data_IF_991280571496
#
_entry.id   IF_991280571496
#
_cell.length_a   1.000
_cell.length_b   1.000
_cell.length_c   1.000
_cell.angle_alpha   90.00
_cell.angle_beta   90.00
_cell.angle_gamma   90.00
#
_symmetry.space_group_name_H-M   'P 1'
#
loop_
_entity.id
_entity.type
_entity.pdbx_description
1 polymer ?
#
# COMPACT_ATOMS: atom_id res chain seq x y z
N UNK A 1 -0.05 -11.02 -18.75
CA UNK A 1 -1.52 -9.87 -19.28
C UNK A 1 -1.27 -8.55 -19.06
N UNK A 2 -1.08 -7.99 -20.43
CA UNK A 2 -1.02 -6.32 -19.89
C UNK A 2 -2.10 -5.39 -19.13
N UNK A 3 -2.67 -6.18 -17.67
CA UNK A 3 -3.76 -6.01 -16.61
C UNK A 3 -4.30 -4.83 -16.42
N UNK A 4 -3.35 -3.98 -16.30
CA UNK A 4 -3.57 -2.26 -15.92
C UNK A 4 -3.18 -1.05 -17.26
N UNK A 5 -2.82 -2.39 -18.81
CA UNK A 5 -2.30 -0.56 -19.66
C UNK A 5 -3.67 -0.34 -20.04
N UNK A 6 -5.06 -0.92 -20.30
CA UNK A 6 -6.01 0.27 -20.51
C UNK A 6 -6.01 1.56 -19.77
N UNK A 7 -5.34 1.71 -18.47
CA UNK A 7 -5.13 2.74 -18.04
C UNK A 7 -3.90 4.22 -19.08
N UNK A 8 -3.34 3.61 -19.79
CA UNK A 8 -2.17 3.94 -20.41
C UNK A 8 -2.91 4.93 -21.66
N UNK A 9 -4.22 4.50 -21.63
CA UNK A 9 -4.96 5.09 -23.12
C UNK A 9 -5.67 6.05 -22.44
N UNK A 10 -5.56 6.47 -21.07
CA UNK A 10 -5.84 7.47 -20.66
C UNK A 10 -4.68 9.26 -20.56
N UNK A 11 -4.32 9.83 -21.00
CA UNK A 11 -3.42 10.69 -20.91
C UNK A 11 -2.67 10.93 -19.08
N UNK A 12 -3.58 11.19 -18.59
CA UNK A 12 -3.49 11.97 -17.34
C UNK A 12 -2.56 10.48 -16.37
N UNK A 13 -3.15 9.03 -16.85
CA UNK A 13 -2.57 7.72 -16.13
C UNK A 13 -0.76 7.80 -16.89
N UNK A 14 -0.73 8.28 -18.39
CA UNK A 14 0.52 8.27 -19.33
C UNK A 14 1.55 9.04 -18.15
N UNK A 15 1.29 9.99 -18.13
CA UNK A 15 1.79 11.46 -17.17
C UNK A 15 1.84 11.26 -16.14
N UNK A 16 1.16 10.71 -15.33
CA UNK A 16 1.72 10.33 -13.82
C UNK A 16 2.62 9.12 -13.82
N UNK A 17 2.75 7.71 -14.72
CA UNK A 17 3.65 6.66 -14.72
C UNK A 17 4.77 7.05 -15.58
N UNK A 18 5.21 8.66 -16.34
CA UNK A 18 6.06 9.12 -16.63
C UNK A 18 6.68 9.68 -15.70
N UNK A 19 5.89 10.34 -14.65
CA UNK A 19 6.29 11.32 -13.37
C UNK A 19 6.80 10.08 -12.48
N UNK A 20 6.44 9.53 -12.56
CA UNK A 20 6.53 8.53 -11.30
C UNK A 20 8.08 7.40 -11.92
N UNK A 21 8.23 7.17 -12.81
CA UNK A 21 9.28 6.44 -13.65
C UNK A 21 10.53 7.33 -13.15
N UNK A 22 10.75 9.02 -13.67
CA UNK A 22 11.26 10.16 -13.15
C UNK A 22 11.85 10.03 -11.67
N UNK A 23 10.69 9.63 -10.68
CA UNK A 23 10.89 9.44 -9.24
C UNK A 23 11.64 8.15 -8.87
N UNK A 24 11.42 7.11 -9.35
CA UNK A 24 12.09 5.84 -9.12
C UNK A 24 13.72 6.36 -9.79
N UNK A 25 14.29 6.72 -10.59
CA UNK A 25 15.11 7.53 -11.19
C UNK A 25 15.78 8.10 -10.54
N UNK A 26 15.40 9.54 -9.86
CA UNK A 26 16.11 10.39 -8.79
C UNK A 26 16.12 9.56 -7.72
N UNK A 27 15.25 8.93 -7.36
CA UNK A 27 15.53 7.92 -5.67
C UNK A 27 17.01 6.75 -5.93
N UNK A 28 17.01 5.95 -6.78
CA UNK A 28 18.33 5.37 -7.75
C UNK A 28 19.05 6.41 -7.37
N UNK A 29 19.46 7.29 -8.16
CA UNK A 29 20.42 8.35 -7.86
C UNK A 29 21.02 8.82 -6.41
N UNK A 30 19.75 9.28 -5.72
CA UNK A 30 20.55 9.08 -4.54
C UNK A 30 20.69 8.28 -3.73
N UNK A 31 20.18 7.07 -3.94
CA UNK A 31 20.32 5.75 -2.75
C UNK A 31 22.04 5.71 -3.38
N UNK A 32 22.63 5.56 -5.09
CA UNK A 32 24.13 4.94 -5.29
C UNK A 32 24.60 6.47 -4.57
N UNK A 33 24.27 8.16 -4.83
CA UNK A 33 25.62 9.15 -3.85
C UNK A 33 25.23 8.49 -2.43
N UNK A 34 24.68 8.28 -1.40
CA UNK A 34 24.54 7.79 -0.23
C UNK A 34 25.31 6.35 -0.43
N UNK A 35 25.33 5.88 -1.13
CA UNK A 35 25.96 4.69 -1.07
C UNK A 35 27.46 4.61 -1.58
N UNK A 36 28.02 5.41 -2.37
CA UNK A 36 29.42 5.69 -2.63
C UNK A 36 30.56 5.71 -1.55
N UNK A 37 31.32 4.67 -1.60
CA UNK A 37 32.45 4.82 -0.55
C UNK A 37 31.89 3.20 0.28
N UNK A 38 30.87 2.82 0.26
CA UNK A 38 30.18 2.32 1.14
C UNK A 38 31.06 0.82 0.66
N UNK A 39 30.44 -0.71 1.52
CA UNK A 39 30.69 -2.00 0.66
C UNK A 39 29.24 -2.77 0.30
N UNK A 40 28.57 -1.78 -0.11
CA UNK A 40 27.02 -2.15 -0.12
C UNK A 40 26.71 -1.15 -1.63
N UNK A 41 26.45 -2.08 -2.62
CA UNK A 41 26.47 -1.40 -4.13
C UNK A 41 25.13 -1.86 -4.80
N UNK A 42 24.19 -0.78 -5.04
CA UNK A 42 23.20 -1.09 -5.87
C UNK A 42 23.55 -1.73 -7.11
N UNK A 43 22.54 -2.58 -7.48
CA UNK A 43 22.24 -3.46 -8.58
C UNK A 43 20.61 -2.35 -9.57
N UNK A 44 21.34 -2.42 -11.12
CA UNK A 44 20.39 -1.45 -12.00
C UNK A 44 18.63 -1.77 -11.62
N UNK A 45 18.38 -0.64 -11.64
CA UNK A 45 16.39 -0.76 -11.38
C UNK A 45 16.18 -1.78 -12.82
N UNK A 46 15.28 -3.12 -12.32
CA UNK A 46 14.71 -3.82 -13.36
C UNK A 46 13.79 -2.93 -14.22
N UNK A 47 13.94 -3.17 -15.41
CA UNK A 47 13.04 -2.90 -16.36
C UNK A 47 11.23 -3.25 -15.80
N UNK A 48 11.02 -4.00 -15.15
CA UNK A 48 9.75 -4.32 -14.73
C UNK A 48 9.26 -3.52 -13.52
N UNK A 49 10.03 -2.83 -12.95
CA UNK A 49 10.11 -1.94 -12.18
C UNK A 49 9.07 -0.37 -12.50
N UNK A 50 9.78 -0.01 -13.98
CA UNK A 50 9.46 1.16 -14.32
C UNK A 50 7.84 0.97 -15.23
N UNK A 51 7.14 -0.13 -14.90
CA UNK A 51 5.53 -0.54 -15.32
C UNK A 51 4.76 -0.30 -14.52
N UNK A 52 3.43 -0.02 -15.31
CA UNK A 52 2.50 0.53 -14.07
C UNK A 52 2.07 -0.61 -13.25
N UNK A 53 1.87 -1.69 -13.73
CA UNK A 53 1.65 -2.94 -13.07
C UNK A 53 2.79 -2.73 -11.57
N UNK A 54 3.76 -2.39 -11.31
CA UNK A 54 4.41 -2.13 -10.27
C UNK A 54 4.35 -0.57 -9.74
N UNK A 55 3.49 -0.02 -10.08
CA UNK A 55 3.65 1.43 -9.59
C UNK A 55 2.40 1.84 -9.60
N UNK A 56 1.07 1.05 -9.94
CA UNK A 56 -0.66 1.40 -10.10
C UNK A 56 -0.98 2.70 -9.20
N UNK A 57 -0.37 2.22 -7.61
CA UNK A 57 -0.53 2.67 -6.19
C UNK A 57 0.14 4.15 -6.39
N UNK A 58 1.02 4.45 -6.91
CA UNK A 58 2.17 6.00 -7.24
C UNK A 58 1.46 6.18 -7.65
N UNK A 59 1.09 6.04 -9.31
CA UNK A 59 0.94 6.62 -10.68
C UNK A 59 -0.69 6.88 -10.28
N UNK A 60 -1.75 6.41 -9.06
CA UNK A 60 -3.06 6.93 -8.65
C UNK A 60 -2.68 8.18 -8.11
N UNK A 61 -1.41 8.02 -6.98
CA UNK A 61 -1.63 9.13 -6.04
C UNK A 61 -1.39 10.46 -6.89
N UNK A 62 -0.10 10.32 -8.03
CA UNK A 62 0.36 11.39 -9.00
C UNK A 62 -0.91 11.71 -9.57
N UNK A 63 -1.79 10.94 -10.10
CA UNK A 63 -2.99 11.25 -11.44
C UNK A 63 -4.09 12.22 -10.19
N UNK A 64 -4.36 11.89 -8.76
CA UNK A 64 -4.76 12.68 -7.83
C UNK A 64 -4.62 14.22 -7.43
N UNK A 65 -3.06 14.16 -7.61
CA UNK A 65 -2.30 15.38 -7.30
C UNK A 65 -2.19 16.38 -8.61
N UNK A 66 -2.68 15.67 -9.75
CA UNK A 66 -2.59 16.82 -11.13
C UNK A 66 -4.00 16.82 -10.97
N UNK A 67 -4.99 16.15 -10.89
CA UNK A 67 -6.61 16.43 -10.38
C UNK A 67 -7.00 17.66 -9.34
N UNK A 68 -5.89 17.87 -8.17
CA UNK A 68 -6.19 18.64 -7.18
C UNK A 68 -5.31 19.74 -7.51
N UNK A 69 -4.68 20.08 -8.72
CA UNK A 69 -3.56 21.64 -9.58
C UNK A 69 -2.66 21.53 -8.81
N UNK A 70 -2.10 20.49 -7.77
CA UNK A 70 -1.14 20.76 -7.49
C UNK A 70 0.21 21.34 -8.18
N UNK A 71 1.04 22.31 -7.64
CA UNK A 71 2.45 23.02 -8.69
C UNK A 71 3.57 22.28 -8.91
N UNK A 72 3.59 21.88 -10.03
CA UNK A 72 4.55 20.75 -10.97
C UNK A 72 5.59 20.88 -9.99
N UNK A 73 6.58 21.87 -9.40
CA UNK A 73 7.73 21.35 -8.41
C UNK A 73 7.26 21.16 -7.36
N UNK A 74 6.08 21.23 -6.63
CA UNK A 74 5.71 20.45 -5.09
C UNK A 74 5.30 19.12 -5.63
N UNK A 75 4.55 19.03 -6.93
CA UNK A 75 4.09 17.71 -6.85
C UNK A 75 5.37 16.77 -6.85
N UNK A 76 6.17 17.31 -7.80
CA UNK A 76 7.34 15.54 -7.61
C UNK A 76 8.27 16.08 -6.51
N UNK A 77 8.17 16.82 -5.67
CA UNK A 77 8.45 16.48 -4.03
C UNK A 77 8.23 15.53 -3.84
N UNK A 78 5.95 15.65 -3.75
CA UNK A 78 5.47 14.85 -3.03
C UNK A 78 5.38 13.75 -3.45
N UNK A 79 5.37 13.32 -5.01
CA UNK A 79 5.85 12.19 -5.46
C UNK A 79 7.07 11.29 -4.88
N UNK A 80 8.49 12.09 -5.18
CA UNK A 80 9.26 11.63 -4.33
C UNK A 80 8.71 11.11 -2.82
N UNK A 81 8.06 11.82 -1.96
CA UNK A 81 8.55 11.72 -0.46
C UNK A 81 7.28 10.62 -0.55
N UNK A 82 6.35 10.17 -1.08
CA UNK A 82 5.25 9.28 -1.21
C UNK A 82 6.59 7.66 -1.81
N UNK A 83 7.23 7.86 -2.70
CA UNK A 83 8.23 6.73 -3.13
C UNK A 83 8.88 6.54 -1.77
N UNK A 84 9.59 7.07 -1.33
CA UNK A 84 10.28 7.02 0.31
C UNK A 84 8.95 6.96 1.60
N UNK A 85 8.03 7.10 1.42
CA UNK A 85 7.04 6.07 2.51
C UNK A 85 6.52 4.72 1.91
N UNK A 86 6.22 4.70 0.74
CA UNK A 86 6.25 2.87 0.55
C UNK A 86 7.17 2.30 0.39
N UNK A 87 8.67 2.91 0.18
CA UNK A 87 9.51 1.99 0.65
C UNK A 87 10.05 1.68 1.87
N UNK A 88 9.56 2.74 2.81
CA UNK A 88 9.39 2.63 4.42
C UNK A 88 8.40 1.61 5.15
N UNK A 89 7.28 1.70 4.29
CA UNK A 89 5.96 0.53 4.94
C UNK A 89 6.36 -0.68 4.42
N UNK A 90 6.98 -0.90 3.05
CA UNK A 90 7.41 -2.60 2.61
C UNK A 90 8.34 -2.91 3.48
N UNK A 91 9.07 -1.65 3.91
CA UNK A 91 10.38 -2.44 4.97
C UNK A 91 9.66 -2.79 6.17
N UNK A 92 8.92 -2.37 6.58
CA UNK A 92 8.57 -2.32 7.70
C UNK A 92 7.56 -3.72 7.97
N UNK A 93 6.99 -4.06 6.98
CA UNK A 93 6.14 -4.89 6.50
C UNK A 93 6.83 -6.51 6.62
N UNK A 94 7.56 -6.07 6.02
CA UNK A 94 9.19 -7.40 5.51
C UNK A 94 9.39 -7.86 6.99
N UNK A 95 9.38 -6.78 7.86
CA UNK A 95 10.10 -7.47 9.24
C UNK A 95 9.15 -8.23 9.96
N UNK A 96 8.16 -7.59 10.04
CA UNK A 96 6.49 -8.01 10.61
C UNK A 96 5.97 -9.25 10.12
N UNK A 97 6.16 -9.55 9.01
CA UNK A 97 6.00 -10.42 8.53
C UNK A 97 6.27 -11.73 7.77
N UNK A 98 8.16 -11.09 8.19
CA UNK A 98 9.16 -12.14 7.57
C UNK A 98 9.24 -12.58 6.47
N UNK A 99 8.54 -11.64 5.24
CA UNK A 99 8.60 -11.55 3.99
C UNK A 99 9.91 -10.61 3.75
N UNK A 100 9.92 -10.64 1.99
CA UNK A 100 10.56 -9.99 1.87
C UNK A 100 10.61 -9.11 -0.18
N UNK A 101 9.87 -8.57 0.39
CA UNK A 101 9.71 -7.78 -1.22
C UNK A 101 10.23 -6.40 -1.09
N UNK A 102 11.32 -6.65 -1.85
CA UNK A 102 12.37 -5.74 -2.42
C UNK A 102 12.04 -4.48 -3.12
N UNK A 103 12.41 -3.66 -2.68
CA UNK A 103 11.93 -2.03 -3.18
C UNK A 103 13.69 -1.54 -3.62
N UNK A 104 14.75 -1.58 -2.93
CA UNK A 104 15.68 -1.34 -3.20
C UNK A 104 16.54 -2.45 -3.48
N UNK A 105 17.32 -2.76 -4.77
CA UNK A 105 17.98 -4.00 -4.72
C UNK A 105 19.93 -3.45 -5.00
N UNK A 106 20.12 -4.56 -4.13
CA UNK A 106 21.72 -4.44 -3.71
C UNK A 106 22.50 -5.84 -3.86
N UNK A 107 23.46 -5.69 -3.89
CA UNK A 107 24.59 -7.18 -3.80
C UNK A 107 24.58 -7.60 -2.05
N UNK A 108 23.82 -7.24 -1.60
CA UNK A 108 23.69 -8.19 -0.14
C UNK A 108 22.77 -9.61 -0.56
N UNK A 109 23.54 -11.00 0.49
CA UNK A 109 23.40 -11.89 -0.33
C UNK A 109 21.85 -12.08 0.17
N UNK A 110 21.26 -12.65 -0.82
CA UNK A 110 19.63 -13.11 -0.65
C UNK A 110 19.05 -13.34 0.79
N UNK A 111 19.49 -14.35 1.67
CA UNK A 111 19.18 -14.70 2.51
C UNK A 111 19.06 -13.63 3.75
N UNK A 112 19.57 -12.41 3.44
CA UNK A 112 19.83 -11.25 4.41
C UNK A 112 18.74 -10.39 4.68
N UNK A 113 17.66 -11.20 4.39
CA UNK A 113 15.97 -10.93 4.66
C UNK A 113 15.90 -9.23 5.66
N UNK A 114 16.30 -9.96 6.94
CA UNK A 114 16.51 -8.66 7.95
C UNK A 114 16.84 -7.44 8.25
N UNK A 115 18.12 -7.91 7.23
CA UNK A 115 19.27 -6.74 7.27
C UNK A 115 18.59 -6.05 6.38
N UNK A 116 18.37 -6.76 5.06
CA UNK A 116 17.71 -6.02 3.59
C UNK A 116 16.83 -4.78 4.55
N UNK A 117 15.84 -5.36 4.89
CA UNK A 117 14.94 -4.67 5.11
C UNK A 117 15.16 -3.13 6.22
N UNK A 118 15.91 -3.39 7.27
CA UNK A 118 16.71 -2.59 7.94
C UNK A 118 17.48 -1.72 7.35
N UNK A 119 18.17 -1.89 6.32
CA UNK A 119 19.09 -0.98 5.53
C UNK A 119 18.34 -0.09 5.08
N UNK A 120 17.56 -0.78 4.15
CA UNK A 120 16.31 -0.43 3.53
C UNK A 120 15.83 0.97 3.77
N UNK A 121 15.07 0.76 5.21
CA UNK A 121 14.46 2.30 6.16
C UNK A 121 15.37 2.96 6.35
N UNK A 122 16.81 2.96 6.83
CA UNK A 122 17.70 3.49 7.06
C UNK A 122 18.20 4.49 5.84
N UNK A 123 18.55 3.33 4.31
CA UNK A 123 19.04 4.11 3.41
C UNK A 123 17.52 5.01 2.60
N UNK A 124 16.44 5.20 2.50
CA UNK A 124 15.16 5.52 2.81
C UNK A 124 15.16 6.44 3.09
N UNK A 125 15.36 7.08 4.69
CA UNK A 125 15.20 8.00 5.67
C UNK A 125 16.39 8.93 5.49
N UNK A 126 17.48 8.59 4.98
CA UNK A 126 18.82 9.68 4.08
C UNK A 126 17.57 9.67 2.89
N UNK A 127 17.36 9.41 2.31
CA UNK A 127 16.83 9.86 0.51
C UNK A 127 15.96 10.68 1.14
N UNK A 128 14.84 10.28 1.43
CA UNK A 128 13.97 11.38 2.35
C UNK A 128 14.70 12.68 2.64
N UNK A 129 15.15 12.48 3.18
CA UNK A 129 16.09 14.09 4.12
C UNK A 129 16.68 14.80 3.27
N UNK A 130 17.68 13.82 2.17
CA UNK A 130 18.34 14.62 1.11
C UNK A 130 17.12 15.09 -0.28
N UNK A 131 16.01 14.57 -0.71
CA UNK A 131 15.16 14.80 -1.03
C UNK A 131 14.36 16.68 -0.69
N UNK A 132 14.55 16.63 0.65
CA UNK A 132 13.63 17.70 1.20
C UNK A 132 14.90 19.07 1.57
N UNK A 133 15.83 18.74 0.83
CA UNK A 133 16.94 19.82 1.24
C UNK A 133 17.27 20.03 0.11
N UNK A 134 17.01 19.43 -1.17
CA UNK A 134 17.27 19.61 -2.36
C UNK A 134 16.03 20.59 -2.93
N UNK A 135 15.00 20.60 -2.45
CA UNK A 135 13.64 21.36 -2.24
C UNK A 135 13.84 22.71 -1.64
N UNK A 136 14.56 22.61 -0.35
CA UNK A 136 14.78 23.54 0.39
C UNK A 136 15.43 25.04 -0.75
N UNK A 137 17.13 24.54 -0.99
CA UNK A 137 17.74 24.71 -2.02
C UNK A 137 17.71 25.30 -3.39
N UNK A 138 16.25 24.14 -3.74
CA UNK A 138 16.03 24.97 -5.18
C UNK A 138 14.57 26.17 -4.67
N UNK A 139 14.62 26.38 -3.58
CA UNK A 139 12.96 27.29 -2.60
C UNK A 139 11.78 26.80 -3.36
N UNK A 140 12.05 25.34 -3.53
CA UNK A 140 9.98 24.79 -3.51
C UNK A 140 9.65 24.97 -2.39
N UNK A 141 10.79 24.88 -0.99
CA UNK A 141 10.03 24.86 0.11
C UNK A 141 10.84 25.64 1.11
N UNK A 142 10.62 25.77 2.10
CA UNK A 142 10.96 26.66 3.33
C UNK A 142 11.79 26.20 4.37
N UNK A 143 12.41 26.28 5.34
CA UNK A 143 12.47 25.75 6.60
C UNK A 143 11.71 25.40 7.67
N UNK A 144 10.57 25.78 7.75
CA UNK A 144 9.11 25.70 8.55
C UNK A 144 8.80 24.75 7.51
N UNK A 145 8.71 24.55 6.36
CA UNK A 145 8.33 23.42 5.54
C UNK A 145 8.80 22.17 5.38
N UNK A 146 10.17 22.23 5.99
CA UNK A 146 10.86 20.96 5.72
C UNK A 146 10.48 20.52 6.96
N UNK A 147 10.68 20.90 8.15
CA UNK A 147 9.97 20.63 9.93
C UNK A 147 9.06 19.98 9.41
N UNK A 148 8.10 20.50 8.69
CA UNK A 148 6.67 20.11 9.11
C UNK A 148 6.17 18.69 7.96
N UNK A 149 7.06 18.57 7.27
CA UNK A 149 7.49 17.23 6.59
C UNK A 149 7.91 16.60 7.08
N UNK A 150 8.74 16.89 7.73
CA UNK A 150 9.74 15.67 8.52
C UNK A 150 8.26 14.93 9.57
N UNK A 151 7.84 15.85 10.42
CA UNK A 151 6.62 15.78 11.62
C UNK A 151 5.77 14.78 10.79
N UNK A 152 5.14 15.18 9.37
CA UNK A 152 3.41 14.98 8.97
C UNK A 152 4.26 13.49 8.49
N UNK A 153 5.61 12.99 8.13
CA UNK A 153 5.60 11.76 7.66
C UNK A 153 5.91 10.78 8.45
N UNK A 154 6.39 11.23 9.43
CA UNK A 154 6.42 10.14 10.69
C UNK A 154 5.26 9.88 11.23
N UNK A 155 4.39 11.13 11.08
CA UNK A 155 2.90 11.03 12.31
C UNK A 155 1.82 10.03 10.88
N UNK A 156 2.10 9.53 9.96
CA UNK A 156 1.40 9.32 8.75
C UNK A 156 1.67 7.37 9.07
N UNK A 157 2.72 7.52 9.55
CA UNK A 157 3.44 6.09 9.69
C UNK A 157 2.70 5.55 11.11
N UNK A 158 3.12 6.19 12.28
CA UNK A 158 2.64 5.94 13.46
C UNK A 158 1.39 5.63 13.42
N UNK A 159 0.45 6.22 13.29
CA UNK A 159 -0.97 5.60 13.16
C UNK A 159 -0.80 3.65 13.00
N UNK A 160 -0.65 3.83 11.70
CA UNK A 160 -0.60 2.42 11.56
C UNK A 160 0.43 1.44 12.08
N UNK A 161 1.73 1.81 12.24
CA UNK A 161 2.07 1.23 13.34
C UNK A 161 2.32 1.03 14.86
N UNK A 162 1.50 1.44 15.51
CA UNK A 162 0.87 1.72 16.69
C UNK A 162 -0.25 0.54 16.38
N UNK A 163 -1.01 -0.35 15.61
CA UNK A 163 -2.46 -0.65 15.23
C UNK A 163 -1.13 -1.90 15.59
N UNK A 164 -0.31 -1.97 14.51
CA UNK A 164 0.65 -3.35 14.48
C UNK A 164 1.02 -3.68 15.60
N UNK A 165 1.58 -2.79 16.37
CA UNK A 165 2.16 -2.73 17.59
C UNK A 165 1.02 -3.65 18.20
N UNK A 166 0.21 -3.07 18.74
CA UNK A 166 -0.91 -3.67 18.99
C UNK A 166 -1.63 -5.11 18.81
N UNK A 167 -1.14 -5.57 18.09
CA UNK A 167 -1.39 -6.78 17.34
C UNK A 167 -0.17 -7.75 17.35
N UNK A 168 1.02 -7.26 17.66
CA UNK A 168 2.33 -7.65 17.90
C UNK A 168 2.43 -9.16 19.08
N UNK A 169 2.71 -10.27 18.68
CA UNK A 169 2.42 -11.33 20.17
C UNK A 169 1.02 -11.82 19.65
N UNK A 170 -0.05 -11.91 18.68
CA UNK A 170 -1.45 -12.11 18.69
C UNK A 170 -2.28 -11.31 19.42
N UNK A 171 -3.31 -11.18 18.71
CA UNK A 171 -4.43 -10.91 19.89
C UNK A 171 -5.43 -12.11 20.26
N UNK A 172 -6.40 -11.87 21.08
CA UNK A 172 -7.06 -12.92 21.75
C UNK A 172 -8.65 -12.87 21.78
N UNK A 173 -9.33 -11.72 20.95
CA UNK A 173 -10.48 -10.98 20.78
C UNK A 173 -10.76 -11.22 19.66
N UNK A 174 -11.75 -11.33 19.60
CA UNK A 174 -12.27 -10.91 17.61
C UNK A 174 -13.63 -10.20 17.38
N UNK A 175 -13.28 -9.00 17.49
CA UNK A 175 -13.82 -7.45 17.24
C UNK A 175 -14.88 -8.06 16.26
N UNK A 176 -16.19 -7.44 16.16
CA UNK A 176 -17.21 -7.24 14.85
C UNK A 176 -16.63 -7.05 13.63
N UNK A 177 -17.16 -7.42 12.75
CA UNK A 177 -16.61 -7.07 11.42
C UNK A 177 -16.74 -5.56 11.27
N UNK A 178 -17.68 -4.83 11.54
CA UNK A 178 -18.05 -3.37 11.51
C UNK A 178 -16.74 -2.78 12.67
N UNK A 179 -16.30 -3.45 13.71
CA UNK A 179 -15.29 -2.81 14.64
C UNK A 179 -13.88 -3.08 13.92
N UNK A 180 -13.60 -3.84 13.14
CA UNK A 180 -12.57 -4.44 12.42
C UNK A 180 -12.21 -3.30 11.18
N UNK A 181 -13.16 -2.87 10.33
CA UNK A 181 -13.37 -1.94 9.55
C UNK A 181 -13.12 -1.07 9.80
N UNK A 182 -13.88 0.00 11.10
CA UNK A 182 -14.05 1.23 11.41
C UNK A 182 -12.89 1.34 12.46
N UNK A 183 -11.99 0.42 13.15
CA UNK A 183 -10.88 1.23 14.04
C UNK A 183 -9.68 0.30 13.50
N UNK A 184 -9.69 -1.27 13.39
CA UNK A 184 -8.45 -1.94 13.09
C UNK A 184 -7.89 -1.47 11.41
N UNK A 185 -8.56 -1.27 10.24
CA UNK A 185 -8.15 -1.55 9.08
C UNK A 185 -8.03 0.30 8.66
N UNK A 186 -9.42 0.76 9.62
CA UNK A 186 -8.69 2.73 9.15
C UNK A 186 -7.66 2.88 9.87
N UNK A 187 -7.66 2.44 10.72
CA UNK A 187 -5.97 2.92 11.14
C UNK A 187 -4.23 2.37 10.25
N UNK A 188 -4.98 0.82 9.79
CA UNK A 188 -3.82 -0.16 9.68
C UNK A 188 -3.62 0.84 8.00
N UNK A 189 -4.68 1.40 7.24
CA UNK A 189 -4.85 0.86 5.77
C UNK A 189 -5.10 2.06 5.60
N UNK A 190 -6.43 2.56 5.96
CA UNK A 190 -7.37 3.80 5.62
C UNK A 190 -6.62 4.96 5.70
N UNK A 191 -5.85 5.18 6.72
CA UNK A 191 -5.05 6.36 7.16
C UNK A 191 -3.56 6.35 5.51
N UNK A 192 -3.14 5.12 5.86
CA UNK A 192 -2.19 4.80 5.29
C UNK A 192 -2.33 5.27 3.92
N UNK A 193 -3.00 4.66 3.20
CA UNK A 193 -3.62 5.63 1.61
C UNK A 193 -4.10 6.38 1.25
N UNK A 194 -4.58 7.56 2.98
CA UNK A 194 -4.34 9.00 2.33
C UNK A 194 -3.53 9.44 2.74
N UNK A 195 -2.55 9.16 3.58
CA UNK A 195 -1.57 9.89 3.38
C UNK A 195 -0.52 10.38 2.70
N UNK A 196 -0.71 10.37 1.22
CA UNK A 196 0.00 11.07 0.33
C UNK A 196 -0.97 12.46 0.28
N UNK A 197 -1.64 12.25 0.52
CA UNK A 197 -2.61 13.84 0.46
C UNK A 197 -2.46 14.96 1.78
N UNK A 198 -1.57 14.49 3.00
CA UNK A 198 -1.23 15.00 4.04
C UNK A 198 0.18 16.30 3.98
N UNK A 199 0.96 15.61 3.21
CA UNK A 199 1.79 16.99 2.59
C UNK A 199 1.36 18.13 1.92
N UNK A 200 0.84 17.95 1.43
CA UNK A 200 0.06 18.85 0.37
C UNK A 200 -0.93 19.76 0.79
N UNK A 201 -1.90 18.91 1.77
CA UNK A 201 -3.32 19.82 2.78
C UNK A 201 -2.08 20.84 3.84
N UNK A 202 -1.29 20.17 4.68
CA UNK A 202 -0.10 20.45 5.72
C UNK A 202 0.27 21.80 4.97
N UNK A 203 0.94 22.35 3.92
CA UNK A 203 1.98 22.77 2.96
C UNK A 203 0.90 24.04 2.25
N UNK A 204 -0.40 23.86 2.70
CA UNK A 204 -1.81 24.57 2.02
C UNK A 204 -1.82 24.67 -0.03
N UNK A 205 -1.16 23.50 -0.63
CA UNK A 205 -1.29 23.20 -1.78
C UNK A 205 -2.82 22.76 -2.35
N UNK A 206 -3.43 22.39 -0.75
CA UNK A 206 -4.45 21.36 -0.85
C UNK A 206 -5.14 21.58 0.03
N UNK A 207 -6.66 22.84 -0.24
CA UNK A 207 -7.66 22.88 1.03
C UNK A 207 -8.34 21.94 1.22
N UNK A 208 -8.34 21.36 2.49
CA UNK A 208 -8.52 19.93 2.97
C UNK A 208 -10.07 19.85 2.94
N UNK A 209 -10.98 21.54 2.99
CA UNK A 209 -12.63 21.61 3.22
C UNK A 209 -12.80 21.66 2.13
N UNK A 210 -12.05 22.10 0.66
CA UNK A 210 -12.47 22.01 -0.69
C UNK A 210 -13.58 20.42 -0.83
N UNK A 211 -14.20 20.28 -1.94
CA UNK A 211 -15.03 19.39 -1.96
C UNK A 211 -14.70 18.32 -2.88
N UNK A 212 -13.46 18.95 -4.03
CA UNK A 212 -12.74 17.73 -4.35
C UNK A 212 -11.55 16.87 -3.24
N UNK A 213 -11.00 17.50 -2.24
CA UNK A 213 -10.14 17.45 -1.91
C UNK A 213 -10.66 16.25 -1.10
N UNK A 214 -11.80 16.74 -0.15
CA UNK A 214 -12.42 15.33 0.75
C UNK A 214 -13.08 14.14 -0.38
N UNK A 215 -13.49 14.80 -1.62
CA UNK A 215 -13.79 13.42 -2.43
C UNK A 215 -12.38 12.64 -2.68
N UNK A 216 -11.12 13.28 -2.54
CA UNK A 216 -9.89 12.46 -3.24
C UNK A 216 -9.81 11.65 -1.84
N UNK A 217 -9.79 12.26 -1.01
CA UNK A 217 -9.48 11.65 0.50
C UNK A 217 -9.72 11.01 0.71
N UNK A 218 -11.64 10.70 0.58
CA UNK A 218 -12.78 10.09 1.14
C UNK A 218 -12.55 8.60 0.36
N UNK A 219 -12.17 8.86 -1.09
CA UNK A 219 -11.65 7.79 -2.39
C UNK A 219 -10.28 7.42 -1.93
N UNK A 220 -9.43 7.18 -1.18
CA UNK A 220 -8.16 6.77 -1.02
C UNK A 220 -8.39 6.19 0.25
N UNK A 221 -9.09 6.77 1.90
CA UNK A 221 -9.40 6.19 3.08
C UNK A 221 -10.49 5.04 2.59
N UNK A 222 -11.41 4.94 1.51
CA UNK A 222 -11.76 3.74 0.95
C UNK A 222 -11.25 2.43 -0.09
N UNK A 223 -10.71 3.36 -1.07
CA UNK A 223 -9.61 2.38 -1.32
C UNK A 223 -8.86 1.43 -0.67
N UNK A 224 -8.00 1.92 0.03
CA UNK A 224 -7.50 1.16 0.86
C UNK A 224 -7.99 0.51 1.68
N UNK A 225 -9.04 0.39 2.60
CA UNK A 225 -10.19 -1.01 2.87
C UNK A 225 -10.55 -1.35 2.18
N UNK A 226 -11.12 -1.19 1.11
CA UNK A 226 -11.20 -2.41 0.07
C UNK A 226 -9.99 -3.22 -0.14
N UNK A 227 -8.86 -2.89 -0.42
CA UNK A 227 -7.59 -3.57 -0.25
C UNK A 227 -7.60 -4.27 0.68
N UNK A 228 -7.84 -3.82 1.80
CA UNK A 228 -7.17 -4.73 3.02
C UNK A 228 -7.77 -5.54 3.39
N UNK A 229 -9.56 -5.93 3.01
CA UNK A 229 -10.43 -6.94 3.25
C UNK A 229 -9.97 -8.33 2.03
N UNK A 230 -9.67 -7.59 0.83
CA UNK A 230 -8.96 -8.40 0.01
C UNK A 230 -7.91 -8.81 0.43
N UNK A 231 -7.03 -8.44 1.04
CA UNK A 231 -5.58 -8.88 1.66
C UNK A 231 -5.56 -10.14 2.58
N UNK A 232 -6.92 -9.42 3.52
CA UNK A 232 -7.23 -10.37 4.43
C UNK A 232 -8.11 -11.98 4.25
N UNK A 233 -8.34 -11.78 3.13
CA UNK A 233 -9.31 -13.23 1.70
C UNK A 233 -7.02 -14.05 1.65
N UNK A 234 -6.30 -13.28 1.22
CA UNK A 234 -5.15 -14.03 0.33
C UNK A 234 -4.47 -14.40 1.97
N UNK A 235 -4.06 -13.68 3.00
CA UNK A 235 -3.23 -14.17 4.29
C UNK A 235 -4.07 -14.70 5.40
N UNK A 236 -5.39 -15.34 5.32
CA UNK A 236 -6.79 -15.72 5.94
C UNK A 236 -5.45 -16.95 7.00
N UNK A 237 -4.40 -17.71 5.84
CA UNK A 237 -3.60 -19.14 7.16
C UNK A 237 -2.96 -17.87 7.46
N UNK A 238 -1.94 -17.17 7.26
CA UNK A 238 -1.22 -16.68 8.40
C UNK A 238 -1.86 -16.11 9.28
N UNK A 239 -2.93 -15.47 8.95
CA UNK A 239 -3.25 -14.37 9.63
C UNK A 239 -4.16 -15.66 11.19
N UNK A 240 -4.47 -16.62 10.68
CA UNK A 240 -5.12 -17.78 11.72
C UNK A 240 -3.95 -17.76 12.10
N UNK A 241 -2.65 -18.29 11.82
CA UNK A 241 -1.06 -18.86 12.83
C UNK A 241 -0.84 -17.58 13.39
N UNK A 242 -1.02 -16.38 13.45
CA UNK A 242 -0.05 -15.38 14.04
C UNK A 242 -1.09 -15.03 14.83
N UNK A 243 -2.40 -15.07 14.70
CA UNK A 243 -3.42 -14.50 15.58
C UNK A 243 -3.74 -13.03 15.48
N UNK A 244 -3.85 -12.91 14.12
CA UNK A 244 -3.88 -11.17 13.73
C UNK A 244 -5.48 -10.78 13.35
N UNK A 245 -5.81 -9.52 13.41
CA UNK A 245 -6.97 -8.76 13.19
C UNK A 245 -7.16 -9.25 11.34
N UNK A 246 -8.21 -10.17 11.09
CA UNK A 246 -8.33 -9.88 9.74
C UNK A 246 -10.66 -10.19 9.80
N UNK A 247 -10.49 -9.46 8.69
CA UNK A 247 -12.35 -9.09 8.36
C UNK A 247 -13.11 -10.36 8.42
N UNK A 248 -12.25 -11.80 7.51
CA UNK A 248 -12.31 -12.53 7.04
C UNK A 248 -12.57 -13.63 8.43
N UNK A 249 -11.76 -13.36 9.33
CA UNK A 249 -12.09 -14.47 10.53
C UNK A 249 -13.02 -14.22 11.20
N UNK A 250 -13.25 -12.50 11.33
CA UNK A 250 -14.24 -11.50 12.04
C UNK A 250 -15.52 -12.01 11.52
N UNK A 251 -15.78 -11.99 10.37
CA UNK A 251 -17.28 -12.91 9.56
C UNK A 251 -17.92 -13.96 9.69
N UNK A 252 -16.23 -14.72 10.12
CA UNK A 252 -16.51 -16.75 10.04
C UNK A 252 -16.94 -16.33 11.89
N UNK A 253 -16.36 -16.09 12.83
CA UNK A 253 -16.66 -15.79 14.02
C UNK A 253 -18.14 -15.20 14.08
N UNK A 254 -18.37 -13.85 13.78
CA UNK A 254 -19.98 -13.61 14.33
C UNK A 254 -21.01 -13.78 13.34
N UNK A 255 -20.88 -13.94 12.13
CA UNK A 255 -21.64 -14.69 11.24
C UNK A 255 -21.77 -15.67 10.28
N UNK A 256 -20.57 -16.30 9.96
CA UNK A 256 -20.01 -17.64 9.63
C UNK A 256 -20.91 -19.05 9.91
N UNK A 257 -21.28 -19.74 8.97
CA UNK A 257 -22.67 -20.85 9.25
C UNK A 257 -21.71 -21.76 10.53
N UNK A 258 -22.26 -22.69 10.95
CA UNK A 258 -22.24 -23.84 12.24
C UNK A 258 -21.17 -24.50 12.00
N UNK A 259 -20.90 -25.22 10.75
CA UNK A 259 -20.11 -25.67 10.25
C UNK A 259 -18.61 -24.51 9.53
N UNK A 260 -18.70 -23.23 9.67
CA UNK A 260 -17.77 -22.66 8.93
C UNK A 260 -16.94 -22.17 10.48
N UNK A 261 -17.81 -21.70 11.84
CA UNK A 261 -17.59 -21.19 12.77
C UNK A 261 -16.49 -22.85 13.81
N UNK A 262 -16.99 -23.92 13.65
CA UNK A 262 -16.75 -25.26 14.27
C UNK A 262 -15.40 -25.30 13.33
N UNK A 263 -15.31 -25.10 12.02
CA UNK A 263 -14.10 -25.64 11.51
C UNK A 263 -12.89 -24.44 11.72
N UNK A 264 -13.31 -23.12 11.73
CA UNK A 264 -12.34 -21.89 12.35
C UNK A 264 -11.52 -22.81 13.60
N UNK A 265 -12.48 -22.98 14.65
CA UNK A 265 -11.99 -23.47 15.64
C UNK A 265 -10.79 -24.79 15.86
N UNK A 266 -11.47 -25.36 15.17
CA UNK A 266 -10.49 -26.57 14.57
C UNK A 266 -9.15 -26.27 13.73
N UNK A 267 -8.94 -25.19 13.49
CA UNK A 267 -7.56 -24.77 12.78
C UNK A 267 -6.92 -23.69 13.70
N UNK A 268 -7.59 -23.41 15.18
CA UNK A 268 -6.73 -22.53 16.04
C UNK A 268 -6.57 -23.52 16.89
N UNK A 269 -6.81 -24.78 16.91
CA UNK A 269 -7.14 -25.71 17.66
C UNK A 269 -5.89 -26.58 17.51
N UNK A 270 -5.31 -26.94 15.96
CA UNK A 270 -4.15 -27.53 15.43
C UNK A 270 -3.16 -27.19 15.61
N UNK A 271 -2.94 -25.54 15.45
CA UNK A 271 -1.88 -24.84 15.86
C UNK A 271 -0.53 -24.72 15.27
N UNK A 272 -1.00 -25.62 14.05
CA UNK A 272 0.25 -25.61 12.74
C UNK A 272 -0.19 -25.84 11.49
N UNK A 273 -0.45 -24.87 10.97
CA UNK A 273 -0.80 -24.90 9.92
C UNK A 273 0.15 -24.59 8.44
N UNK A 274 1.14 -25.67 9.08
CA UNK A 274 2.35 -25.40 8.00
C UNK A 274 2.52 -26.38 6.43
N UNK A 275 1.39 -26.96 6.28
CA UNK A 275 1.61 -27.53 4.83
C UNK A 275 0.96 -26.23 4.05
N UNK A 276 1.78 -25.52 2.45
CA UNK A 276 2.21 -24.58 2.20
C UNK A 276 0.89 -24.66 0.80
N UNK A 277 0.65 -26.14 0.82
CA UNK A 277 -0.15 -26.49 -0.11
C UNK A 277 -1.77 -26.66 0.09
N UNK A 278 -1.80 -26.17 1.50
CA UNK A 278 -3.15 -25.89 1.94
C UNK A 278 -3.72 -24.58 2.53
N UNK A 279 -3.06 -23.61 2.73
CA UNK A 279 -3.12 -22.61 2.90
C UNK A 279 -3.58 -21.72 1.64
N UNK A 280 -3.12 -21.48 0.46
CA UNK A 280 -3.15 -20.75 -0.54
C UNK A 280 -5.21 -20.97 -0.95
N UNK A 281 -5.94 -21.70 -0.46
CA UNK A 281 -6.88 -22.18 -0.83
C UNK A 281 -7.66 -21.83 0.28
N UNK A 282 -7.38 -21.76 1.75
CA UNK A 282 -8.26 -21.93 2.80
C UNK A 282 -9.64 -21.28 2.77
N UNK A 283 -9.42 -19.92 2.31
CA UNK A 283 -10.44 -19.32 1.59
C UNK A 283 -11.65 -20.09 0.97
N UNK A 284 -11.28 -20.80 0.58
CA UNK A 284 -12.74 -22.04 -0.05
C UNK A 284 -13.41 -22.75 0.38
N UNK A 285 -13.10 -23.12 1.87
CA UNK A 285 -13.26 -23.83 3.53
C UNK A 285 -14.25 -23.34 3.82
N UNK A 286 -14.53 -21.97 3.58
CA UNK A 286 -15.01 -20.45 3.96
C UNK A 286 -15.64 -20.29 3.11
N UNK A 287 -16.40 -20.85 2.40
CA UNK A 287 -17.47 -20.22 0.75
C UNK A 287 -18.22 -19.09 1.10
N UNK A 288 -19.60 -18.94 2.41
CA UNK A 288 -20.28 -18.03 2.94
C UNK A 288 -19.60 -16.73 3.09
N UNK A 289 -18.40 -17.04 4.58
CA UNK A 289 -17.88 -16.05 4.84
C UNK A 289 -17.08 -15.30 3.57
N UNK A 290 -16.25 -16.33 2.69
CA UNK A 290 -15.19 -15.32 1.43
C UNK A 290 -16.04 -14.79 0.54
N UNK A 291 -17.34 -15.60 0.14
CA UNK A 291 -18.12 -14.59 -0.81
C UNK A 291 -18.38 -13.24 0.07
N UNK A 292 -18.67 -13.18 1.17
CA UNK A 292 -19.48 -11.63 1.19
C UNK A 292 -17.97 -10.91 1.79
N UNK A 293 -17.04 -11.35 2.25
CA UNK A 293 -15.91 -10.42 2.28
C UNK A 293 -15.66 -9.99 0.87
N UNK A 294 -15.22 -10.59 -0.10
CA UNK A 294 -15.59 -10.14 -1.53
C UNK A 294 -16.03 -9.32 -2.04
N UNK A 295 -17.67 -9.32 -1.20
CA UNK A 295 -18.99 -8.61 -1.62
C UNK A 295 -18.62 -6.88 -1.12
N UNK A 296 -18.24 -7.53 0.09
CA UNK A 296 -17.87 -6.00 0.77
C UNK A 296 -16.75 -4.85 0.75
N UNK A 297 -15.26 -6.04 0.44
CA UNK A 297 -14.40 -5.34 -0.22
C UNK A 297 -14.54 -4.39 -1.88
N UNK A 298 -14.62 -5.34 -2.83
CA UNK A 298 -15.88 -5.19 -3.91
C UNK A 298 -16.59 -3.35 -3.88
N UNK A 299 -17.70 -3.70 -2.97
CA UNK A 299 -18.50 -2.62 -2.62
C UNK A 299 -17.51 -1.34 -2.11
N UNK A 300 -16.54 -1.49 -1.26
CA UNK A 300 -15.56 -0.68 -1.13
C UNK A 300 -15.03 -0.01 -1.99
N UNK A 301 -14.24 -0.66 -2.84
CA UNK A 301 -13.66 -0.26 -4.25
C UNK A 301 -14.16 0.35 -5.20
N UNK A 302 -15.52 0.17 -5.67
CA UNK A 302 -16.50 0.87 -6.23
C UNK A 302 -16.89 1.95 -5.53
N UNK A 303 -16.78 2.18 -4.58
CA UNK A 303 -17.29 3.48 -3.58
C UNK A 303 -15.95 4.17 -4.26
N UNK A 304 -14.86 4.07 -3.21
CA UNK A 304 -13.34 4.43 -3.77
C UNK A 304 -13.11 5.29 -5.16
N UNK A 305 -13.31 4.52 -6.14
CA UNK A 305 -13.48 4.34 -7.48
C UNK A 305 -14.80 5.82 -8.36
N UNK A 306 -15.90 5.50 -7.70
CA UNK A 306 -16.76 6.20 -7.36
C UNK A 306 -16.23 8.36 -7.45
N UNK A 307 -15.64 8.39 -5.96
CA UNK A 307 -15.77 9.33 -5.39
C UNK A 307 -13.99 9.89 -6.04
N UNK A 308 -13.31 9.21 -6.99
CA UNK A 308 -12.62 9.63 -8.05
C UNK A 308 -12.95 10.29 -9.38
N UNK A 309 -13.58 9.66 -9.55
CA UNK A 309 -14.31 10.02 -10.48
C UNK A 309 -14.77 11.30 -10.82
N UNK A 310 -15.91 11.62 -9.51
CA UNK A 310 -16.55 12.87 -9.21
C UNK A 310 -15.32 13.55 -8.79
N UNK A 311 -14.25 13.43 -8.14
CA UNK A 311 -12.97 14.47 -7.71
C UNK A 311 -12.70 15.10 -9.33
N UNK A 312 -12.66 14.32 -10.79
CA UNK A 312 -12.03 14.33 -11.52
C UNK A 312 -11.30 13.92 -12.37
N UNK A 313 -11.37 11.85 -11.65
CA UNK A 313 -10.35 10.99 -12.38
C UNK A 313 -11.34 10.90 -13.46
N UNK A 314 -10.41 10.84 -15.01
CA UNK A 314 -11.02 10.49 -16.16
C UNK A 314 -11.65 8.39 -16.49
N UNK A 315 -11.99 8.39 -15.37
CA UNK A 315 -12.53 6.94 -15.25
C UNK A 315 -14.01 6.61 -15.08
N UNK A 316 -14.34 6.03 -16.36
CA UNK A 316 -15.69 5.80 -17.16
C UNK A 316 -16.18 4.86 -16.20
N UNK A 317 -17.75 4.25 -16.06
CA UNK A 317 -18.37 3.45 -15.70
C UNK A 317 -17.45 2.07 -15.83
N UNK A 318 -16.63 1.73 -17.17
CA UNK A 318 -16.19 0.60 -17.99
C UNK A 318 -14.95 0.57 -17.04
N UNK A 319 -14.39 1.54 -17.12
CA UNK A 319 -12.52 2.01 -16.48
C UNK A 319 -13.28 1.23 -15.13
N UNK A 320 -13.98 1.43 -14.59
CA UNK A 320 -13.75 1.22 -13.05
C UNK A 320 -14.00 0.01 -12.58
N UNK A 321 -15.38 -0.72 -13.30
CA UNK A 321 -15.46 -2.60 -13.27
C UNK A 321 -14.39 -3.00 -13.65
N UNK A 322 -13.17 -2.66 -14.94
CA UNK A 322 -12.28 -3.58 -15.38
C UNK A 322 -11.17 -3.30 -14.21
N UNK A 323 -11.00 -2.04 -13.75
CA UNK A 323 -10.17 -1.94 -12.52
C UNK A 323 -9.67 -2.37 -11.18
N UNK A 324 -11.30 -2.59 -11.13
CA UNK A 324 -11.95 -3.69 -9.70
C UNK A 324 -11.81 -5.04 -9.98
N UNK A 325 -12.59 -5.33 -11.20
CA UNK A 325 -11.85 -7.00 -11.35
C UNK A 325 -10.27 -7.39 -11.42
N UNK A 326 -9.53 -6.41 -11.70
CA UNK A 326 -8.09 -6.46 -12.02
C UNK A 326 -7.96 -6.60 -10.26
N UNK A 327 -7.59 -5.71 -9.81
CA UNK A 327 -7.53 -5.68 -8.32
C UNK A 327 -8.26 -6.85 -7.39
N UNK A 328 -9.37 -7.35 -7.87
CA UNK A 328 -9.62 -8.67 -7.17
C UNK A 328 -8.61 -9.63 -7.73
N UNK A 329 -8.72 -9.65 -8.71
CA UNK A 329 -7.86 -10.79 -9.21
C UNK A 329 -6.32 -10.45 -8.97
N UNK A 330 -5.60 -10.25 -8.62
CA UNK A 330 -4.45 -10.04 -8.19
C UNK A 330 -4.31 -10.47 -6.57
N UNK A 331 -5.52 -9.48 -5.98
CA UNK A 331 -5.23 -10.24 -4.54
C UNK A 331 -5.98 -11.74 -4.31
N UNK A 332 -6.59 -11.92 -5.35
CA UNK A 332 -6.60 -13.94 -4.92
C UNK A 332 -5.63 -14.76 -5.39
N UNK A 333 -4.47 -14.12 -6.62
CA UNK A 333 -3.57 -14.91 -7.04
C UNK A 333 -2.39 -14.10 -7.09
N UNK A 334 -1.91 -13.68 -5.55
CA UNK A 334 -1.17 -13.02 -5.75
C UNK A 334 0.29 -13.42 -6.46
N UNK A 335 0.54 -15.15 -5.86
CA UNK A 335 1.54 -15.48 -7.02
C UNK A 335 1.77 -15.77 -8.15
N UNK A 336 1.01 -14.88 -9.18
CA UNK A 336 0.81 -14.84 -10.36
C UNK A 336 1.23 -12.82 -11.00
N UNK A 337 1.17 -12.69 -9.63
CA UNK A 337 2.02 -11.03 -9.65
C UNK A 337 3.72 -11.28 -9.00
N UNK A 338 3.69 -12.09 -8.14
CA UNK A 338 5.42 -12.33 -7.81
C UNK A 338 6.01 -13.00 -8.93
N UNK A 339 5.40 -14.23 -9.13
CA UNK A 339 6.37 -15.29 -10.34
C UNK A 339 6.49 -15.00 -11.43
N UNK A 340 6.55 -13.65 -12.01
CA UNK A 340 6.65 -13.43 -13.80
C UNK A 340 7.96 -12.52 -12.93
N UNK A 341 8.83 -12.53 -12.03
CA UNK A 341 9.92 -11.72 -11.44
C UNK A 341 10.97 -12.25 -12.42
N UNK A 342 11.20 -13.27 -13.00
CA UNK A 342 12.29 -14.08 -13.37
C UNK A 342 11.99 -14.29 -14.45
N UNK A 343 11.28 -13.97 -15.83
CA UNK A 343 11.49 -14.14 -17.36
C UNK A 343 11.90 -13.03 -17.99
#
# INVERSE_FOLDING_TARGET
>A
MPEFDFLLKLSLFRTSLKAQQTVIHDFWEKAQMLLAGSEIHLKPVPKSWLSLRHNYFSVLFIALFHVLEIPAPRLRLYARLNHCLRAWVTACDNLLDKELKEIILTDLPAKAHTFKSVHTILLTDRIFFSFLMDALDQKIINTAEVEQLLNISLSAISISGREEAEEEGGVMDTPRPDQILQKVHLAKTGHLFAAPLSAPSALGDIDPNQATAKLARNGLTTFGLGCQILDDISDLGQDINDRKYNYLISLIHHRGTHGEKKRLQQLYEDGNLSDHDGLEKLYQVFPEASQQALADGTRQLKKALRSFSECGLPLSSLNRDIFIKILVTVFRHPERFYHLRDR
#
